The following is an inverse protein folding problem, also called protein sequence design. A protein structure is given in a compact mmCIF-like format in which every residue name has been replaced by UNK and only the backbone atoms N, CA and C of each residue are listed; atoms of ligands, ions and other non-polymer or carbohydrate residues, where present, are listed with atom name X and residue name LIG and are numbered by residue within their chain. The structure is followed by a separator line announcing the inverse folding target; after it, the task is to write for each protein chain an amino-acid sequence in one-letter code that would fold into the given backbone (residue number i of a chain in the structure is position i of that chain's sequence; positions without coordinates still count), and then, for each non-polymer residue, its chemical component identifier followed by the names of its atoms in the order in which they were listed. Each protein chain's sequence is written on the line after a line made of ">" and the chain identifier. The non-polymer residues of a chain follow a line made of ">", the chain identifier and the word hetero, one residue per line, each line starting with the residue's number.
data_IF_641245678443
#
_entry.id   IF_641245678443
#
_cell.length_a   1.000
_cell.length_b   1.000
_cell.length_c   1.000
_cell.angle_alpha   90.00
_cell.angle_beta   90.00
_cell.angle_gamma   90.00
#
_symmetry.space_group_name_H-M   'P 1'
#
loop_
_entity.id
_entity.type
_entity.pdbx_description
1 polymer ?
#
# COMPACT_ATOMS: atom_id res chain seq x y z
N UNK A 1 -5.92 -0.26 -3.48
CA UNK A 1 -6.50 1.48 -3.39
C UNK A 1 -6.43 2.18 -4.75
N UNK A 2 -7.25 2.23 -5.20
CA UNK A 2 -7.65 2.76 -6.75
C UNK A 2 -6.53 4.32 -6.73
N UNK A 3 -5.86 4.18 -7.76
CA UNK A 3 -4.98 5.79 -8.40
C UNK A 3 -5.80 6.22 -9.51
N UNK A 4 -6.84 7.00 -8.31
CA UNK A 4 -7.65 7.68 -8.67
C UNK A 4 -7.17 9.61 -10.17
N UNK A 5 -6.62 9.68 -9.54
CA UNK A 5 -5.84 11.03 -9.61
C UNK A 5 -4.54 10.92 -10.11
N UNK A 6 -4.03 11.11 -11.11
CA UNK A 6 -2.97 11.23 -11.78
C UNK A 6 -1.87 12.03 -11.36
N UNK A 7 -1.83 12.39 -10.00
CA UNK A 7 -0.74 13.29 -9.18
C UNK A 7 -0.77 12.39 -8.41
N UNK A 8 -1.18 11.21 -8.19
CA UNK A 8 -0.86 10.48 -7.33
C UNK A 8 0.14 9.13 -8.28
N UNK A 9 0.05 9.10 -9.46
CA UNK A 9 0.68 7.83 -10.03
C UNK A 9 2.66 8.55 -9.80
N UNK A 10 3.41 7.78 -9.75
CA UNK A 10 4.46 8.16 -9.45
C UNK A 10 5.51 7.26 -10.72
N UNK A 11 4.81 6.42 -11.08
CA UNK A 11 5.29 5.85 -12.43
C UNK A 11 4.56 4.74 -13.41
N UNK A 12 4.49 4.53 -14.54
CA UNK A 12 4.27 3.65 -15.28
C UNK A 12 4.70 2.49 -15.45
N UNK A 13 4.34 1.21 -14.74
CA UNK A 13 5.31 0.16 -15.42
C UNK A 13 4.37 -0.99 -16.30
N UNK A 14 5.03 -2.09 -16.73
CA UNK A 14 4.28 -3.05 -16.88
C UNK A 14 3.11 -3.59 -16.67
N UNK A 15 3.62 -3.59 -15.08
CA UNK A 15 2.12 -4.44 -14.49
C UNK A 15 1.52 -3.25 -13.85
N UNK A 16 1.48 -2.25 -14.42
CA UNK A 16 0.13 -1.05 -14.07
C UNK A 16 0.75 0.33 -13.21
N UNK A 17 0.14 1.25 -12.72
CA UNK A 17 0.37 2.27 -12.40
C UNK A 17 1.09 2.06 -10.90
N UNK A 18 1.99 3.09 -10.42
CA UNK A 18 2.33 2.90 -8.93
C UNK A 18 2.69 4.00 -8.81
N UNK A 19 2.25 4.28 -6.92
CA UNK A 19 1.42 5.61 -6.54
C UNK A 19 3.02 6.43 -6.38
N UNK A 20 2.79 7.65 -6.52
CA UNK A 20 3.74 8.27 -6.39
C UNK A 20 4.89 7.97 -4.93
N UNK A 21 4.62 7.63 -3.66
CA UNK A 21 5.27 7.26 -2.83
C UNK A 21 6.02 6.12 -2.85
N UNK A 22 5.46 4.77 -3.91
CA UNK A 22 5.88 3.62 -3.89
C UNK A 22 7.17 3.70 -4.76
N UNK A 23 7.85 5.07 -5.35
CA UNK A 23 8.94 5.28 -6.06
C UNK A 23 9.76 5.93 -5.61
N UNK A 24 11.02 6.52 -6.41
CA UNK A 24 11.96 6.79 -5.54
C UNK A 24 12.36 8.70 -6.37
N UNK A 25 12.89 9.34 -6.07
CA UNK A 25 13.11 10.58 -7.00
C UNK A 25 13.45 10.01 -8.93
N UNK A 26 14.01 9.00 -9.06
CA UNK A 26 14.29 8.47 -10.50
C UNK A 26 13.40 8.12 -10.91
N UNK A 27 12.62 7.83 -10.60
CA UNK A 27 11.09 7.48 -10.65
C UNK A 27 11.30 5.54 -10.54
N UNK A 28 12.08 5.41 -9.69
CA UNK A 28 12.84 3.60 -9.83
C UNK A 28 11.86 2.91 -8.55
N UNK A 29 11.31 2.01 -8.32
CA UNK A 29 10.76 1.23 -7.70
C UNK A 29 11.97 1.16 -5.55
N UNK A 30 10.99 1.96 -5.07
CA UNK A 30 11.47 2.23 -3.28
C UNK A 30 11.68 0.74 -2.50
N UNK A 31 12.54 0.39 -2.31
CA UNK A 31 12.88 -0.68 -1.11
C UNK A 31 11.52 -1.36 -0.83
N UNK A 32 10.75 -2.97 -0.77
CA UNK A 32 9.67 -2.83 -0.09
C UNK A 32 9.67 -2.77 1.11
N UNK A 33 10.48 -2.91 1.44
CA UNK A 33 10.83 -1.96 3.37
C UNK A 33 10.18 -0.45 3.67
N UNK A 34 10.57 0.09 2.82
CA UNK A 34 10.47 1.60 2.66
C UNK A 34 8.86 1.79 2.18
N UNK A 35 8.72 0.97 1.34
CA UNK A 35 7.12 1.18 0.76
C UNK A 35 6.27 0.58 1.76
N UNK A 36 6.33 -0.35 2.34
CA UNK A 36 5.73 -1.21 3.55
C UNK A 36 5.13 -0.02 4.49
N UNK A 37 6.63 0.31 5.28
CA UNK A 37 6.61 1.43 6.19
C UNK A 37 5.56 2.82 5.78
N UNK A 38 5.59 3.05 4.58
CA UNK A 38 5.12 4.18 4.16
C UNK A 38 3.73 4.14 4.22
N UNK A 39 3.30 2.49 3.70
CA UNK A 39 2.15 2.26 3.81
C UNK A 39 1.18 2.15 5.01
N UNK A 40 1.98 1.74 6.39
CA UNK A 40 1.53 1.73 7.71
C UNK A 40 1.25 2.81 8.21
N UNK A 41 2.67 3.70 7.83
CA UNK A 41 2.82 5.58 8.54
C UNK A 41 1.25 5.89 7.58
N UNK A 42 0.93 6.13 6.35
CA UNK A 42 -0.58 6.50 5.26
C UNK A 42 -1.52 5.96 6.80
N UNK A 43 -1.68 4.24 6.63
CA UNK A 43 -3.15 4.26 7.38
C UNK A 43 -3.46 4.35 8.70
N UNK A 44 -1.95 4.67 9.54
CA UNK A 44 -1.99 4.84 10.47
C UNK A 44 -2.50 6.45 11.21
N UNK A 45 -1.90 7.73 10.03
CA UNK A 45 -2.20 9.15 9.67
C UNK A 45 -3.70 9.04 9.39
N UNK A 46 -4.35 8.20 8.49
CA UNK A 46 -5.43 8.83 7.52
C UNK A 46 -6.82 8.26 8.29
N UNK A 47 -6.20 6.69 9.36
CA UNK A 47 -7.59 6.66 10.00
C UNK A 47 -7.50 6.57 11.52
N UNK A 48 -8.09 6.80 12.21
CA UNK A 48 -8.40 7.57 13.94
C UNK A 48 -8.34 5.72 13.99
N UNK A 49 -7.50 6.05 15.34
CA UNK A 49 -7.83 4.96 16.38
C UNK A 49 -7.59 3.57 15.88
N UNK A 50 -6.99 3.44 14.81
CA UNK A 50 -6.30 1.81 14.34
C UNK A 50 -4.79 1.65 15.52
N UNK A 51 -4.35 0.65 15.42
CA UNK A 51 -3.00 0.31 15.93
C UNK A 51 -2.43 0.20 14.52
N UNK A 52 -1.08 0.28 15.13
CA UNK A 52 -0.13 -0.58 13.79
C UNK A 52 -0.14 -1.70 13.38
N UNK A 53 -0.92 -2.90 14.22
CA UNK A 53 -0.76 -4.13 13.99
C UNK A 53 -2.00 -4.13 12.99
N UNK A 54 -2.96 -3.56 12.93
CA UNK A 54 -3.93 -3.41 12.00
C UNK A 54 -3.60 -2.91 10.75
N UNK A 55 -2.65 -1.62 10.69
CA UNK A 55 -2.23 -1.11 9.46
C UNK A 55 -1.18 -1.71 8.85
N UNK A 56 -0.33 -2.49 9.45
CA UNK A 56 0.62 -3.54 9.10
C UNK A 56 -0.44 -4.81 7.69
N UNK A 57 -1.14 -5.46 8.91
CA UNK A 57 -2.45 -5.75 8.37
C UNK A 57 -2.85 -5.63 6.88
N UNK A 58 -3.40 -4.22 6.79
CA UNK A 58 -4.45 -3.87 5.97
C UNK A 58 -3.27 -3.01 4.26
N UNK A 59 -1.87 -2.85 4.94
CA UNK A 59 -0.80 -2.49 4.56
C UNK A 59 -0.23 -4.29 3.20
N UNK A 60 -0.54 -5.14 3.92
CA UNK A 60 0.16 -6.40 3.25
C UNK A 60 -0.67 -6.86 2.13
N UNK A 61 -2.34 -6.39 3.15
CA UNK A 61 -3.23 -7.01 1.86
C UNK A 61 -2.89 -5.99 0.80
N UNK A 62 -3.30 -4.66 0.58
CA UNK A 62 -3.01 -3.86 -0.38
C UNK A 62 -1.90 -4.18 -1.31
N UNK A 63 -0.57 -4.63 -0.88
CA UNK A 63 -0.14 -4.86 -1.44
C UNK A 63 0.22 -5.93 -2.41
N UNK A 64 -0.20 -6.74 -1.95
CA UNK A 64 -0.62 -8.46 -2.19
C UNK A 64 -1.58 -8.43 -3.61
N UNK A 65 -2.52 -7.32 -3.18
CA UNK A 65 -3.37 -6.96 -4.48
C UNK A 65 -3.14 -6.46 -5.26
N UNK A 66 -1.87 -5.79 -5.99
CA UNK A 66 -1.23 -4.86 -6.91
C UNK A 66 -0.24 -5.84 -7.63
N UNK A 67 -0.42 -6.08 -8.35
CA UNK A 67 0.32 -7.10 -9.82
C UNK A 67 1.87 -7.01 -9.71
N UNK A 68 2.08 -6.29 -9.17
CA UNK A 68 3.61 -5.77 -9.43
C UNK A 68 4.19 -6.85 -7.96
N UNK A 69 3.36 -7.15 -6.88
CA UNK A 69 3.78 -7.79 -5.83
C UNK A 69 3.48 -9.28 -6.19
N UNK A 70 2.86 -9.41 -6.80
CA UNK A 70 2.64 -11.04 -7.23
C UNK A 70 3.95 -11.76 -7.83
N UNK A 71 4.60 -11.41 -8.57
CA UNK A 71 6.05 -11.59 -9.03
C UNK A 71 7.05 -10.96 -8.13
N UNK A 72 7.05 -10.35 -7.63
CA UNK A 72 8.17 -9.65 -6.77
C UNK A 72 7.83 -9.79 -5.26
N UNK A 73 8.08 -10.74 -4.90
CA UNK A 73 7.66 -11.09 -3.41
C UNK A 73 9.10 -11.14 -2.48
N UNK A 74 8.02 -10.60 -1.23
CA UNK A 74 9.50 -9.74 -0.09
C UNK A 74 9.04 -10.13 1.07
N UNK A 75 10.22 -10.23 1.83
CA UNK A 75 9.94 -10.65 3.38
C UNK A 75 8.73 -9.64 4.33
N UNK A 76 8.28 -8.56 4.18
CA UNK A 76 7.60 -7.88 4.51
C UNK A 76 6.01 -7.83 4.28
N UNK A 77 6.19 -8.88 3.26
CA UNK A 77 4.67 -9.15 3.03
C UNK A 77 4.62 -10.68 3.72
N UNK A 78 5.01 -11.28 4.39
CA UNK A 78 5.19 -12.77 4.66
C UNK A 78 4.09 -11.91 6.29
N UNK A 79 3.08 -12.34 6.26
CA UNK A 79 2.00 -12.11 7.59
C UNK A 79 0.92 -12.39 7.40
N UNK A 80 -0.07 -11.95 8.71
CA UNK A 80 -1.54 -11.87 8.90
C UNK A 80 -1.78 -10.61 7.76
N UNK A 81 -2.83 -10.98 7.04
CA UNK A 81 -3.67 -9.66 6.38
C UNK A 81 -4.87 -9.11 7.02
N UNK A 82 -5.45 -8.73 6.59
CA UNK A 82 -6.55 -7.97 7.25
C UNK A 82 -7.37 -8.82 6.08
N UNK A 83 -8.74 -9.10 6.97
CA UNK A 83 -9.69 -9.70 6.40
C UNK A 83 -10.57 -8.67 5.45
N UNK A 84 -11.35 -9.22 4.01
CA UNK A 84 -11.86 -8.79 3.57
C UNK A 84 -12.99 -7.68 3.97
N UNK A 85 -13.60 -7.95 5.39
CA UNK A 85 -14.40 -6.73 6.00
C UNK A 85 -12.87 -5.85 6.41
N UNK A 86 -12.57 -6.15 7.08
CA UNK A 86 -11.38 -5.09 7.71
C UNK A 86 -11.09 -4.40 6.94
N UNK A 87 -10.62 -4.82 5.49
CA UNK A 87 -9.97 -3.69 4.55
C UNK A 87 -10.69 -2.69 4.23
N UNK A 88 -12.51 -3.44 3.80
CA UNK A 88 -13.35 -2.50 3.18
C UNK A 88 -13.95 -1.46 4.37
N UNK A 89 -13.75 -1.76 5.82
CA UNK A 89 -14.04 -1.01 6.48
C UNK A 89 -13.10 -0.11 6.71
N UNK A 90 -11.44 -0.20 6.23
CA UNK A 90 -10.66 0.57 6.59
C UNK A 90 -10.48 1.79 5.17
N UNK A 91 -10.82 1.50 3.95
CA UNK A 91 -11.40 1.53 2.90
C UNK A 91 -12.06 2.88 2.66
N UNK A 92 -13.24 2.82 3.56
CA UNK A 92 -14.29 3.68 3.37
C UNK A 92 -13.98 4.60 4.76
N UNK A 93 -13.34 4.58 5.02
CA UNK A 93 -12.53 5.80 6.53
C UNK A 93 -11.54 6.72 6.02
N UNK A 94 -11.32 6.12 4.50
CA UNK A 94 -10.25 7.09 3.84
C UNK A 94 -10.61 8.17 3.65
N UNK A 95 -10.49 9.63 3.76
CA UNK A 95 -10.99 10.72 3.62
C UNK A 95 -10.49 10.51 1.74
N UNK A 96 -11.39 11.06 0.65
CA UNK A 96 -10.69 11.25 -0.87
C UNK A 96 -10.19 13.35 -0.32
#
# INVERSE_FOLDING_TARGET
>A
MPLLHPENIGAEISDGPLCIHCVDSTGDIKKCADIFEGGVQFFLASIPNIDRMLAERLVRKNMKALPYWQENFCDCLNGEEASEAEFKTALNQLKE
#
